data_IF_577989184678
#
_entry.id   IF_577989184678
#
_cell.length_a   1.000
_cell.length_b   1.000
_cell.length_c   1.000
_cell.angle_alpha   90.00
_cell.angle_beta   90.00
_cell.angle_gamma   90.00
#
_symmetry.space_group_name_H-M   'P 1'
#
loop_
_entity.id
_entity.type
_entity.pdbx_description
1 polymer ?
#
# COMPACT_ATOMS: atom_id res chain seq x y z
N UNK A 1 1.93 8.00 -2.03
CA UNK A 1 0.89 7.94 -3.11
C UNK A 1 1.37 6.97 -4.27
N UNK A 2 0.15 6.80 -5.05
CA UNK A 2 0.07 6.32 -5.94
C UNK A 2 -0.79 6.18 -7.34
N UNK A 3 0.43 5.80 -8.64
CA UNK A 3 -0.64 6.67 -9.88
C UNK A 3 -1.20 7.72 -10.10
N UNK A 4 -0.59 8.83 -8.88
CA UNK A 4 -1.17 10.29 -8.83
C UNK A 4 -2.05 10.72 -8.03
N UNK A 5 -2.57 9.07 -7.21
CA UNK A 5 -3.50 9.28 -5.93
C UNK A 5 -3.25 8.83 -4.41
N UNK A 6 -3.66 9.78 -3.65
CA UNK A 6 -3.48 9.20 -2.48
C UNK A 6 -4.18 8.22 -1.86
N UNK A 7 -2.91 7.28 -1.64
CA UNK A 7 -3.17 5.79 -1.21
C UNK A 7 -3.39 5.56 0.25
N UNK A 8 -2.54 6.49 1.64
CA UNK A 8 -1.92 6.53 2.55
C UNK A 8 -1.93 8.31 2.85
N UNK A 9 -2.23 8.13 4.54
CA UNK A 9 -1.76 9.40 4.77
C UNK A 9 -1.91 9.46 6.48
N UNK A 10 -0.51 9.21 7.27
CA UNK A 10 -0.71 9.12 8.30
C UNK A 10 0.49 9.97 9.14
N UNK A 11 0.50 10.12 10.63
CA UNK A 11 2.06 11.13 10.86
C UNK A 11 3.14 9.69 10.79
N UNK A 12 4.27 10.11 10.34
CA UNK A 12 5.30 9.98 9.94
C UNK A 12 5.29 8.00 10.78
N UNK A 13 5.39 8.70 12.12
CA UNK A 13 5.52 7.71 13.34
C UNK A 13 4.34 6.10 13.11
N UNK A 14 3.61 6.38 12.66
CA UNK A 14 2.18 5.90 12.80
C UNK A 14 2.40 4.94 11.44
N UNK A 15 2.90 5.39 10.29
CA UNK A 15 3.21 5.25 9.02
C UNK A 15 4.43 3.74 9.04
N UNK A 16 5.39 3.93 9.48
CA UNK A 16 6.77 3.37 9.73
C UNK A 16 6.21 2.00 10.66
N UNK A 17 5.17 2.38 11.79
CA UNK A 17 4.46 1.25 12.88
C UNK A 17 3.48 0.25 12.09
N UNK A 18 2.57 1.15 11.93
CA UNK A 18 1.50 0.24 11.32
C UNK A 18 0.98 0.80 10.00
N UNK A 19 1.77 0.48 8.49
CA UNK A 19 1.20 0.76 7.30
C UNK A 19 -0.03 0.31 7.18
N UNK A 20 -1.14 1.10 7.29
CA UNK A 20 -2.51 0.82 6.62
C UNK A 20 -2.97 0.36 5.30
N UNK A 21 -2.02 0.19 4.36
CA UNK A 21 -1.93 0.21 2.92
C UNK A 21 -0.86 -0.70 2.41
N UNK A 22 -0.94 -2.33 1.58
CA UNK A 22 0.11 -3.06 1.13
C UNK A 22 0.85 -2.76 0.32
N UNK A 23 0.93 -1.16 -0.49
CA UNK A 23 1.76 -0.71 -1.18
C UNK A 23 2.61 0.26 -0.23
N UNK A 24 2.03 0.64 1.23
CA UNK A 24 3.20 1.71 2.05
C UNK A 24 3.31 0.76 2.72
N UNK A 25 3.46 -0.32 3.08
CA UNK A 25 4.06 -1.38 3.60
C UNK A 25 5.12 -2.05 3.29
N UNK A 26 4.82 -2.28 1.63
CA UNK A 26 5.94 -2.62 0.65
C UNK A 26 7.04 -2.02 -0.16
N UNK A 27 6.51 -0.37 0.59
CA UNK A 27 7.74 0.44 0.46
C UNK A 27 8.66 0.70 1.45
N UNK A 28 8.32 0.49 2.87
CA UNK A 28 9.01 0.60 4.05
C UNK A 28 9.69 -0.98 3.98
N UNK A 29 9.37 -1.78 3.58
CA UNK A 29 9.94 -3.23 3.17
C UNK A 29 10.88 -3.42 2.49
N UNK A 30 10.69 -2.75 1.73
CA UNK A 30 11.99 -2.30 0.59
C UNK A 30 13.40 -1.14 1.36
N UNK A 31 12.72 -0.78 2.22
CA UNK A 31 13.93 0.28 2.96
C UNK A 31 15.24 -0.24 3.81
N UNK A 32 16.39 0.01 2.79
CA UNK A 32 17.70 -0.53 3.14
C UNK A 32 18.34 -0.56 5.16
N UNK A 33 17.90 -1.21 5.84
CA UNK A 33 18.09 -1.35 6.90
C UNK A 33 19.84 -1.60 7.37
N UNK A 34 20.35 -0.72 8.24
CA UNK A 34 22.15 -0.83 8.68
C UNK A 34 22.63 -1.74 9.02
N UNK A 35 21.81 -3.07 9.76
CA UNK A 35 22.01 -3.25 10.73
C UNK A 35 21.79 -4.94 9.82
N UNK A 36 21.16 -5.03 8.43
CA UNK A 36 21.33 -6.24 7.70
C UNK A 36 21.48 -6.18 6.43
N UNK A 37 23.16 -5.94 6.70
CA UNK A 37 24.29 -6.37 5.42
C UNK A 37 24.34 -7.36 4.94
N UNK A 38 24.13 -7.83 3.70
CA UNK A 38 24.04 -8.73 2.58
C UNK A 38 22.64 -9.85 2.73
N UNK A 39 21.71 -9.00 3.18
CA UNK A 39 20.08 -9.49 2.93
C UNK A 39 19.79 -8.97 1.51
N UNK A 40 18.81 -9.93 0.93
CA UNK A 40 18.14 -9.31 -0.36
C UNK A 40 17.24 -8.69 0.57
N UNK A 41 16.73 -7.43 -0.05
CA UNK A 41 15.84 -6.05 -0.20
C UNK A 41 14.26 -7.19 -0.61
N UNK A 42 13.25 -6.69 0.23
CA UNK A 42 12.03 -6.82 -0.38
C UNK A 42 11.40 -5.84 -1.83
N UNK A 43 11.38 -6.20 -3.18
CA UNK A 43 11.17 -5.85 -3.41
C UNK A 43 9.49 -5.67 -4.30
N UNK A 44 8.55 -4.78 -4.34
CA UNK A 44 6.97 -4.85 -4.63
C UNK A 44 7.18 -5.25 -6.51
N UNK A 45 7.02 -6.92 -6.61
CA UNK A 45 7.04 -7.52 -7.56
C UNK A 45 6.20 -6.45 -8.79
N UNK A 46 6.60 -6.64 -10.15
CA UNK A 46 5.32 -5.96 -11.28
C UNK A 46 6.32 -4.68 -11.43
N UNK A 47 5.92 -3.99 -12.44
CA UNK A 47 6.00 -2.79 -12.93
C UNK A 47 4.82 -1.93 -11.93
N UNK A 48 4.95 -0.54 -12.15
CA UNK A 48 3.81 0.49 -12.11
C UNK A 48 2.89 0.45 -13.08
N UNK A 49 1.55 0.53 -13.22
CA UNK A 49 0.63 0.49 -14.47
C UNK A 49 1.28 2.17 -15.34
N UNK A 50 0.94 1.87 -16.29
CA UNK A 50 0.79 3.32 -17.34
C UNK A 50 -0.35 4.11 -16.89
N UNK A 51 0.22 5.58 -16.82
CA UNK A 51 -0.90 6.07 -16.35
C UNK A 51 -2.19 7.09 -17.07
N UNK A 52 -1.54 6.64 -18.52
CA UNK A 52 -2.47 6.56 -19.88
C UNK A 52 -3.75 5.45 -19.84
N UNK A 53 -3.45 4.22 -18.85
CA UNK A 53 -3.93 3.38 -18.94
C UNK A 53 -3.78 2.63 -17.73
N UNK A 54 -4.73 2.62 -16.32
CA UNK A 54 -5.10 2.68 -15.36
C UNK A 54 -5.83 1.55 -15.14
N UNK A 55 -5.66 0.75 -14.45
CA UNK A 55 -6.80 -0.66 -14.43
C UNK A 55 -7.79 -0.26 -13.39
N UNK A 56 -9.08 -0.80 -13.69
CA UNK A 56 -10.63 -0.55 -13.20
C UNK A 56 -10.21 -1.11 -12.01
N UNK A 57 -10.97 -0.05 -10.66
CA UNK A 57 -10.74 -0.35 -9.20
C UNK A 57 -9.62 0.24 -8.92
N UNK A 58 -9.05 -0.78 -7.48
CA UNK A 58 -7.37 -0.28 -7.09
C UNK A 58 -6.46 -0.67 -8.14
N UNK A 59 -5.40 1.21 -8.35
CA UNK A 59 -4.38 0.99 -9.45
C UNK A 59 -3.36 0.09 -9.11
N UNK A 60 -3.59 -0.44 -7.76
CA UNK A 60 -2.27 -1.12 -7.12
C UNK A 60 -2.66 -2.49 -7.23
N UNK A 61 -4.03 -2.60 -7.65
CA UNK A 61 -4.48 -4.30 -7.50
C UNK A 61 -3.36 -5.56 -8.18
N UNK A 62 -3.26 -4.93 -9.57
CA UNK A 62 -2.40 -5.99 -10.04
C UNK A 62 -0.90 -6.45 -9.59
N UNK A 63 -0.55 -5.49 -8.38
CA UNK A 63 0.36 -6.08 -7.96
C UNK A 63 0.35 -6.06 -6.35
N UNK A 64 -0.56 -5.51 -5.86
CA UNK A 64 -0.75 -6.08 -4.50
C UNK A 64 -0.90 -7.35 -3.94
N UNK A 65 0.16 -8.00 -2.44
CA UNK A 65 -0.29 -9.02 -2.40
C UNK A 65 -1.61 -9.38 -1.75
N UNK A 66 -2.24 -8.76 -1.25
CA UNK A 66 -3.94 -8.92 -0.50
C UNK A 66 -5.15 -8.60 -1.68
N UNK A 67 -4.77 -8.19 -3.18
CA UNK A 67 -5.81 -8.35 -4.59
C UNK A 67 -7.10 -8.79 -4.55
N UNK A 68 -7.94 -8.91 -4.31
CA UNK A 68 -8.67 -9.48 -3.93
C UNK A 68 -10.05 -8.99 -5.24
N UNK A 69 -11.14 -9.60 -5.70
CA UNK A 69 -12.31 -9.15 -7.07
C UNK A 69 -12.44 -8.04 -6.83
N UNK A 70 -12.71 -7.60 -5.66
CA UNK A 70 -13.41 -6.00 -4.98
C UNK A 70 -12.70 -5.28 -5.75
N UNK A 71 -11.19 -5.07 -5.47
CA UNK A 71 -9.82 -4.81 -5.57
C UNK A 71 -9.70 -4.46 -7.04
N UNK A 72 -10.40 -5.56 -8.24
CA UNK A 72 -10.36 -5.08 -9.76
C UNK A 72 -11.66 -4.52 -9.98
N UNK A 73 -12.74 -4.56 -9.36
CA UNK A 73 -13.72 -3.80 -9.88
C UNK A 73 -14.34 -2.39 -9.65
N UNK A 74 -13.92 -1.87 -8.60
CA UNK A 74 -14.38 -1.73 -7.18
C UNK A 74 -12.83 -0.24 -6.88
N UNK A 75 -13.28 0.82 -6.82
CA UNK A 75 -11.94 2.13 -5.95
C UNK A 75 -12.40 2.01 -5.17
N UNK A 76 -11.61 1.81 -3.67
CA UNK A 76 -11.56 1.99 -2.59
C UNK A 76 -11.50 3.64 -2.12
N UNK A 77 -12.68 3.75 -1.27
CA UNK A 77 -12.18 5.58 -0.85
C UNK A 77 -11.32 5.41 -0.14
N UNK A 78 -11.23 6.86 0.31
CA UNK A 78 -10.25 7.16 1.65
C UNK A 78 -10.92 6.35 3.23
N UNK A 79 -11.08 5.36 3.34
CA UNK A 79 -11.16 5.38 4.06
C UNK A 79 -10.52 5.74 5.87
N UNK A 80 -11.03 6.10 6.91
CA UNK A 80 -10.55 7.09 7.96
C UNK A 80 -10.34 5.43 9.05
N UNK A 81 -8.89 5.98 9.02
CA UNK A 81 -8.28 4.64 10.04
C UNK A 81 -8.48 5.16 11.45
N UNK A 82 -8.14 6.15 11.47
CA UNK A 82 -7.98 6.53 12.70
C UNK A 82 -8.14 8.50 12.54
N UNK A 83 -8.19 9.03 13.76
CA UNK A 83 -7.96 10.26 13.61
C UNK A 83 -6.54 10.94 12.81
N UNK A 84 -6.61 11.39 12.06
CA UNK A 84 -5.60 11.84 10.98
C UNK A 84 -4.59 10.76 10.65
N UNK A 85 -5.42 9.71 9.90
CA UNK A 85 -5.14 8.83 9.51
C UNK A 85 -6.39 7.92 8.57
N UNK A 86 -5.46 7.91 7.45
CA UNK A 86 -6.85 7.58 6.17
C UNK A 86 -6.17 6.26 5.27
N UNK A 87 -7.01 5.40 4.89
CA UNK A 87 -6.28 4.49 3.86
C UNK A 87 -7.38 4.46 3.03
N UNK A 88 -6.76 4.01 1.23
CA UNK A 88 -7.64 3.96 0.19
C UNK A 88 -6.94 2.47 -0.36
N UNK A 89 -7.40 1.57 0.83
CA UNK A 89 -7.31 -0.02 0.52
C UNK A 89 -8.77 -0.73 1.19
N UNK A 90 -9.33 -1.35 0.22
CA UNK A 90 -10.68 -2.95 0.74
C UNK A 90 -10.18 -3.24 1.98
N UNK A 91 -9.32 -3.43 2.71
CA UNK A 91 -8.60 -5.04 3.49
C UNK A 91 -7.51 -3.47 4.35
N UNK A 92 -8.24 -2.58 4.31
CA UNK A 92 -7.26 -1.75 5.64
C UNK A 92 -6.98 -2.23 6.97
N UNK A 93 -8.15 -2.87 7.62
CA UNK A 93 -8.19 -3.87 8.94
C UNK A 93 -7.17 -4.40 8.93
N UNK A 94 -7.26 -5.31 7.60
CA UNK A 94 -6.33 -6.71 7.91
C UNK A 94 -4.97 -6.26 7.85
N UNK A 95 -4.64 -5.60 6.80
CA UNK A 95 -3.77 -4.64 6.76
C UNK A 95 -2.78 -4.49 7.70
N UNK A 96 -3.09 -3.74 9.21
CA UNK A 96 -3.35 -3.29 10.84
C UNK A 96 -3.06 -4.78 11.76
N UNK A 97 -4.09 -5.77 11.24
CA UNK A 97 -3.64 -6.71 12.28
C UNK A 97 -2.42 -7.46 11.82
N UNK A 98 -1.82 -7.70 9.96
CA UNK A 98 -0.74 -8.17 10.11
C UNK A 98 0.72 -7.48 10.34
N UNK A 99 0.33 -6.24 11.10
CA UNK A 99 1.62 -5.32 11.13
C UNK A 99 2.49 -5.31 12.39
#
# INVERSE_FOLDING_TARGET
>A
MYAGRIVETAPVHELYKRPAHPYTRGLLESIPRLHQKGRELYAIKGLPPNLTAIPPGCPFNPRCPMAQDICRTDRPPLFPVAPGRTSACHFWKETLDES
#
